data_IF_499699893276
#
_entry.id   IF_499699893276
#
_cell.length_a   1.000
_cell.length_b   1.000
_cell.length_c   1.000
_cell.angle_alpha   90.00
_cell.angle_beta   90.00
_cell.angle_gamma   90.00
#
_symmetry.space_group_name_H-M   'P 1'
#
loop_
_entity.id
_entity.type
_entity.pdbx_description
1 polymer ?
#
# COMPACT_ATOMS: atom_id res chain seq x y z
N UNK A 1 61.87 32.02 -35.31
CA UNK A 1 61.06 32.04 -33.82
C UNK A 1 60.25 33.01 -33.21
N UNK A 2 59.22 32.14 -32.79
CA UNK A 2 58.31 32.66 -31.95
C UNK A 2 57.01 33.46 -33.18
N UNK A 3 55.90 32.86 -32.57
CA UNK A 3 55.10 32.26 -31.73
C UNK A 3 53.62 31.16 -32.25
N UNK A 4 53.73 30.16 -32.02
CA UNK A 4 53.40 28.94 -32.39
C UNK A 4 52.94 28.38 -31.00
N UNK A 5 51.76 29.12 -29.79
CA UNK A 5 51.51 28.62 -28.71
C UNK A 5 50.00 29.60 -28.23
N UNK A 6 49.28 30.03 -29.17
CA UNK A 6 47.84 30.70 -29.02
C UNK A 6 46.62 29.62 -29.44
N UNK A 7 46.51 28.12 -29.32
CA UNK A 7 45.74 27.50 -29.50
C UNK A 7 45.37 26.65 -28.80
N UNK A 8 45.75 26.47 -27.16
CA UNK A 8 45.39 25.41 -26.32
C UNK A 8 44.77 25.92 -25.06
N UNK A 9 42.90 26.50 -25.16
CA UNK A 9 42.69 26.52 -23.94
C UNK A 9 41.54 27.00 -23.64
N UNK A 10 41.00 26.69 -24.96
CA UNK A 10 39.10 26.75 -25.17
C UNK A 10 38.48 25.74 -25.69
N UNK A 11 39.18 24.53 -25.43
CA UNK A 11 38.77 23.14 -25.90
C UNK A 11 38.07 22.36 -25.06
N UNK A 12 38.47 22.50 -23.49
CA UNK A 12 37.62 21.78 -22.37
C UNK A 12 36.78 22.59 -21.59
N UNK A 13 36.23 23.15 -21.94
CA UNK A 13 34.88 23.72 -21.21
C UNK A 13 33.77 23.64 -21.58
N UNK A 14 33.32 22.81 -22.53
CA UNK A 14 31.89 22.68 -23.17
C UNK A 14 31.59 21.50 -22.77
N UNK A 15 32.55 20.62 -22.17
CA UNK A 15 31.91 18.88 -21.91
C UNK A 15 31.38 18.82 -20.06
N UNK A 16 31.27 19.85 -19.50
CA UNK A 16 31.14 19.47 -18.33
C UNK A 16 29.63 20.35 -17.69
N UNK A 17 28.97 20.17 -18.57
CA UNK A 17 27.60 20.99 -17.99
C UNK A 17 26.05 20.32 -18.29
N UNK A 18 26.38 19.26 -18.91
CA UNK A 18 25.10 18.45 -19.46
C UNK A 18 24.69 17.57 -18.33
N UNK A 19 25.05 17.08 -16.86
CA UNK A 19 24.78 15.90 -16.02
C UNK A 19 24.26 16.48 -14.91
N UNK A 20 23.38 17.96 -15.21
CA UNK A 20 21.89 17.95 -14.65
C UNK A 20 20.74 18.05 -14.80
N UNK A 21 19.85 17.12 -14.30
CA UNK A 21 18.63 17.15 -14.17
C UNK A 21 18.38 15.58 -15.42
N UNK A 22 18.73 14.25 -15.37
CA UNK A 22 17.59 13.21 -15.39
C UNK A 22 16.73 13.52 -13.87
N UNK A 23 15.60 14.63 -14.65
CA UNK A 23 14.31 14.25 -13.37
C UNK A 23 13.75 13.00 -13.45
N UNK A 24 14.26 11.69 -12.76
CA UNK A 24 13.87 11.03 -12.47
C UNK A 24 12.18 11.11 -11.92
N UNK A 25 11.20 11.12 -12.85
CA UNK A 25 9.53 10.82 -12.70
C UNK A 25 9.87 9.99 -11.40
N UNK A 26 8.44 10.44 -10.46
CA UNK A 26 8.02 9.44 -9.71
C UNK A 26 7.41 8.68 -10.23
N UNK A 27 7.91 6.93 -10.22
CA UNK A 27 7.36 5.86 -10.25
C UNK A 27 5.50 6.21 -10.14
N UNK A 28 4.98 5.55 -11.47
CA UNK A 28 3.23 5.54 -11.09
C UNK A 28 2.81 3.94 -10.65
N UNK A 29 3.09 4.18 -9.18
CA UNK A 29 1.90 2.77 -8.74
C UNK A 29 0.67 2.96 -8.71
N UNK A 30 -0.33 2.07 -8.80
CA UNK A 30 -1.75 1.69 -8.99
C UNK A 30 -2.21 1.14 -7.81
N UNK A 31 -3.08 1.67 -7.27
CA UNK A 31 -3.51 0.68 -5.53
C UNK A 31 -4.66 0.41 -5.62
N UNK A 32 -5.06 -0.70 -5.94
CA UNK A 32 -6.54 -1.83 -5.77
C UNK A 32 -6.97 -1.95 -4.03
N UNK A 33 -7.46 -1.08 -3.26
CA UNK A 33 -7.55 -1.47 -2.05
C UNK A 33 -9.04 -1.63 -1.77
N UNK A 34 -9.52 -2.34 -0.40
CA UNK A 34 -11.05 -3.32 -0.90
C UNK A 34 -11.06 -3.38 0.78
N UNK A 35 -12.13 -3.20 1.06
CA UNK A 35 -12.18 -3.72 3.18
C UNK A 35 -13.43 -4.21 2.80
N UNK A 36 -13.79 -5.01 3.45
CA UNK A 36 -14.78 -6.50 3.57
C UNK A 36 -14.49 -6.61 5.49
N UNK A 37 -16.14 -6.44 5.48
CA UNK A 37 -16.25 -6.28 6.93
C UNK A 37 -16.20 -8.16 7.14
N UNK A 38 -15.93 -8.57 8.37
CA UNK A 38 -16.19 -10.10 8.81
C UNK A 38 -16.94 -9.91 10.41
N UNK A 39 -17.89 -10.67 10.65
CA UNK A 39 -18.58 -10.81 11.44
C UNK A 39 -18.57 -12.04 11.82
N UNK A 40 -17.66 -12.53 12.77
CA UNK A 40 -17.65 -13.72 13.44
C UNK A 40 -18.82 -14.77 14.57
N UNK A 41 -19.01 -16.17 13.76
CA UNK A 41 -20.53 -16.68 14.64
C UNK A 41 -20.23 -16.41 15.75
N UNK A 42 -21.52 -16.14 16.66
CA UNK A 42 -21.87 -15.99 17.83
C UNK A 42 -21.93 -17.68 18.57
N UNK A 43 -20.37 -18.14 19.07
CA UNK A 43 -20.34 -19.21 20.06
C UNK A 43 -21.33 -18.94 21.58
N UNK A 44 -22.65 -19.44 21.82
CA UNK A 44 -23.11 -18.70 22.92
C UNK A 44 -22.41 -19.11 23.96
N UNK A 45 -21.25 -18.11 24.71
CA UNK A 45 -20.89 -18.69 26.33
C UNK A 45 -21.85 -18.57 27.26
N UNK A 46 -21.83 -20.11 27.97
CA UNK A 46 -22.88 -20.35 28.68
C UNK A 46 -22.32 -20.18 29.80
N UNK A 47 -22.46 -18.66 30.55
CA UNK A 47 -21.67 -18.18 31.45
C UNK A 47 -22.68 -19.07 32.76
N UNK A 48 -21.70 -20.21 33.46
CA UNK A 48 -23.10 -20.69 34.20
C UNK A 48 -22.48 -20.07 35.83
N UNK A 49 -22.90 -19.38 36.13
CA UNK A 49 -23.68 -18.71 37.42
C UNK A 49 -24.71 -18.53 37.46
N UNK A 50 -25.26 -19.18 37.98
CA UNK A 50 -26.82 -19.05 39.15
C UNK A 50 -27.95 -18.95 38.27
N UNK A 51 -29.07 -19.54 38.74
CA UNK A 51 -30.58 -19.78 38.19
C UNK A 51 -31.18 -18.44 37.78
N UNK A 52 -30.46 -16.69 37.81
CA UNK A 52 -30.87 -15.75 37.79
C UNK A 52 -29.87 -14.80 37.33
N UNK A 53 -28.94 -15.25 36.35
CA UNK A 53 -28.17 -13.67 35.59
C UNK A 53 -28.84 -14.28 34.43
N UNK A 54 -29.44 -12.87 33.71
CA UNK A 54 -29.80 -12.43 32.37
C UNK A 54 -28.45 -12.80 31.29
N UNK A 55 -28.68 -14.47 30.58
CA UNK A 55 -27.67 -14.29 29.22
C UNK A 55 -27.22 -13.17 28.47
N UNK A 56 -26.26 -12.33 28.90
CA UNK A 56 -25.86 -11.34 27.75
C UNK A 56 -25.31 -12.12 26.96
N UNK A 57 -26.07 -11.87 25.70
CA UNK A 57 -25.24 -12.71 24.47
C UNK A 57 -24.07 -11.42 24.43
N UNK A 58 -23.10 -11.68 24.30
CA UNK A 58 -22.08 -10.58 23.69
C UNK A 58 -21.72 -11.05 22.12
N UNK A 59 -22.87 -10.18 21.92
CA UNK A 59 -21.94 -9.67 20.00
C UNK A 59 -20.74 -9.33 19.82
N UNK A 60 -20.46 -10.13 19.05
CA UNK A 60 -19.04 -10.42 18.42
C UNK A 60 -18.72 -9.03 17.53
N UNK A 61 -17.39 -8.27 17.77
CA UNK A 61 -16.76 -6.81 17.48
C UNK A 61 -16.79 -7.75 15.48
N UNK A 62 -17.34 -6.53 14.62
CA UNK A 62 -17.38 -6.38 13.64
C UNK A 62 -16.06 -6.10 13.42
N UNK A 63 -15.47 -6.91 12.84
CA UNK A 63 -14.00 -7.29 12.23
C UNK A 63 -14.19 -6.89 10.69
N UNK A 64 -12.73 -5.32 10.37
CA UNK A 64 -13.13 -5.40 9.06
C UNK A 64 -11.59 -5.79 8.40
N UNK A 65 -11.62 -6.58 7.47
CA UNK A 65 -10.73 -7.00 6.53
C UNK A 65 -10.30 -6.63 5.30
N UNK A 66 -8.67 -6.00 5.12
CA UNK A 66 -8.39 -5.33 3.86
C UNK A 66 -7.60 -5.97 2.66
N UNK A 67 -8.64 -6.00 1.46
CA UNK A 67 -7.08 -6.57 0.71
C UNK A 67 -6.79 -5.55 -0.21
N UNK A 68 -5.62 -5.32 -0.05
CA UNK A 68 -4.74 -4.36 -0.40
C UNK A 68 -3.58 -4.93 -1.78
N UNK A 69 -3.83 -4.39 -3.05
CA UNK A 69 -2.87 -4.88 -4.26
C UNK A 69 -2.25 -3.64 -4.64
N UNK A 70 -0.93 -3.72 -4.89
CA UNK A 70 -0.32 -2.63 -5.62
C UNK A 70 0.38 -3.09 -7.22
N UNK A 71 -0.12 -2.56 -8.60
CA UNK A 71 0.57 -2.16 -9.53
C UNK A 71 2.03 -1.56 -9.81
N UNK A 72 2.93 -2.45 -10.14
CA UNK A 72 4.04 -1.43 -10.47
C UNK A 72 4.22 -2.08 -12.07
N UNK A 73 5.19 -1.00 -12.76
CA UNK A 73 5.92 -1.08 -14.03
C UNK A 73 7.21 -2.59 -13.38
N UNK A 74 6.56 -3.42 -15.07
CA UNK A 74 7.98 -4.53 -14.45
C UNK A 74 9.71 -4.37 -14.50
N UNK A 75 9.72 -3.70 -14.98
CA UNK A 75 11.16 -2.79 -14.56
C UNK A 75 11.33 -2.53 -13.18
N UNK A 76 10.89 -2.26 -12.31
CA UNK A 76 10.47 -1.47 -11.35
C UNK A 76 10.75 -2.37 -10.03
N UNK A 77 11.59 -2.13 -9.21
CA UNK A 77 12.28 -2.92 -8.00
C UNK A 77 11.27 -2.21 -6.55
N UNK A 78 10.66 -2.43 -6.24
CA UNK A 78 10.26 -1.63 -4.84
C UNK A 78 10.21 -2.37 -3.27
N UNK A 79 10.47 -2.22 -2.74
CA UNK A 79 10.08 -2.88 -1.47
C UNK A 79 9.16 -2.26 -0.42
N UNK A 80 8.09 -2.56 0.02
CA UNK A 80 6.87 -1.76 -0.13
C UNK A 80 7.54 -2.34 1.88
N UNK A 81 6.60 -1.27 2.42
CA UNK A 81 7.49 -1.11 4.09
C UNK A 81 6.11 -0.85 5.49
N UNK A 82 5.00 0.08 4.90
CA UNK A 82 4.07 0.09 5.72
C UNK A 82 3.07 0.68 4.62
N UNK A 83 1.78 0.27 5.56
CA UNK A 83 0.51 0.81 5.16
C UNK A 83 0.06 1.78 6.47
N UNK A 84 -0.34 2.73 6.28
CA UNK A 84 -1.54 3.43 6.98
C UNK A 84 -3.02 3.26 6.20
N UNK A 85 -3.70 2.92 7.24
CA UNK A 85 -5.31 2.49 6.71
C UNK A 85 -5.98 2.51 8.04
N UNK A 86 -7.27 2.72 8.40
CA UNK A 86 -7.77 2.73 9.19
C UNK A 86 -7.30 3.94 10.88
N UNK A 87 -6.43 4.52 10.63
CA UNK A 87 -5.91 5.29 11.32
C UNK A 87 -4.23 4.93 11.83
N UNK A 88 -4.14 4.05 11.61
CA UNK A 88 -2.87 3.55 12.14
C UNK A 88 -1.70 2.95 10.99
N UNK A 89 -0.36 2.92 11.36
CA UNK A 89 0.48 2.43 10.36
C UNK A 89 0.71 0.93 11.09
N UNK A 90 1.06 0.11 10.04
CA UNK A 90 1.13 -1.31 10.05
C UNK A 90 2.25 -1.54 8.87
N UNK A 91 3.09 -2.44 9.88
CA UNK A 91 4.01 -3.44 8.93
C UNK A 91 3.34 -4.16 7.27
N UNK A 92 4.03 -4.07 6.55
CA UNK A 92 3.68 -5.53 5.67
C UNK A 92 4.39 -6.53 5.17
N UNK A 93 4.06 -7.45 4.60
CA UNK A 93 4.87 -8.15 3.84
C UNK A 93 4.25 -8.35 2.15
N UNK A 94 4.96 -8.50 1.37
CA UNK A 94 4.35 -8.35 -0.38
C UNK A 94 4.67 -9.93 -0.57
N UNK A 95 3.84 -9.79 -1.59
CA UNK A 95 3.44 -11.78 -2.36
C UNK A 95 3.30 -10.86 -3.86
N UNK A 96 4.44 -11.66 -4.45
CA UNK A 96 4.29 -11.18 -6.28
C UNK A 96 2.80 -12.23 -6.61
N UNK A 97 1.66 -11.87 -7.04
CA UNK A 97 1.12 -12.65 -7.63
C UNK A 97 0.82 -12.27 -9.09
N UNK A 98 0.38 -13.52 -10.13
CA UNK A 98 1.01 -13.87 -11.23
C UNK A 98 -0.38 -13.92 -11.93
N UNK A 99 -1.60 -14.91 -11.24
CA UNK A 99 -2.70 -14.44 -11.87
C UNK A 99 -3.64 -13.17 -11.18
N UNK A 100 -4.44 -13.02 -11.98
CA UNK A 100 -5.66 -12.02 -11.51
C UNK A 100 -6.16 -12.40 -10.15
N UNK A 101 -6.57 -11.94 -9.23
CA UNK A 101 -7.18 -12.00 -8.20
C UNK A 101 -8.25 -11.57 -8.05
N UNK A 102 -9.05 -12.81 -7.28
CA UNK A 102 -10.65 -12.49 -7.60
C UNK A 102 -11.40 -13.52 -6.27
N UNK A 103 -12.61 -12.48 -5.84
CA UNK A 103 -13.32 -12.66 -4.84
C UNK A 103 -15.01 -13.33 -5.55
N UNK A 104 -15.26 -14.38 -5.10
CA UNK A 104 -16.87 -15.09 -5.28
C UNK A 104 -17.81 -13.82 -4.17
N UNK A 105 -18.54 -13.14 -5.59
CA UNK A 105 -19.54 -13.04 -4.39
C UNK A 105 -21.00 -13.24 -5.10
N UNK A 106 -21.56 -14.34 -4.31
CA UNK A 106 -22.36 -15.30 -5.14
C UNK A 106 -23.61 -14.58 -5.98
N UNK A 107 -23.94 -14.37 -6.85
CA UNK A 107 -23.87 -15.52 -7.86
C UNK A 107 -22.55 -15.04 -8.50
N UNK A 108 -21.69 -13.87 -8.30
CA UNK A 108 -21.53 -13.64 -9.73
C UNK A 108 -19.66 -13.70 -9.41
N UNK A 109 -18.59 -13.31 -9.85
CA UNK A 109 -17.06 -13.29 -10.09
C UNK A 109 -16.57 -11.95 -9.57
N UNK A 110 -15.94 -11.26 -8.08
CA UNK A 110 -15.91 -9.80 -8.67
C UNK A 110 -13.79 -10.13 -8.79
N UNK A 111 -13.27 -9.10 -10.17
CA UNK A 111 -12.05 -9.40 -10.08
C UNK A 111 -11.50 -8.21 -9.32
N UNK A 112 -10.59 -8.36 -8.42
CA UNK A 112 -9.90 -7.65 -7.27
C UNK A 112 -9.05 -6.76 -8.16
N UNK A 113 -7.91 -7.60 -9.06
CA UNK A 113 -7.14 -6.34 -10.27
C UNK A 113 -7.22 -6.82 -11.78
N UNK A 114 -7.66 -5.92 -12.46
CA UNK A 114 -7.95 -6.44 -13.81
C UNK A 114 -6.21 -7.04 -14.47
N UNK A 115 -6.94 -7.70 -15.48
CA UNK A 115 -5.69 -8.42 -16.21
C UNK A 115 -5.07 -7.12 -16.71
N UNK A 116 -3.33 -7.31 -16.55
CA UNK A 116 -2.09 -6.15 -16.79
C UNK A 116 -0.93 -7.28 -16.98
N UNK A 117 -0.38 -6.52 -17.81
CA UNK A 117 1.30 -6.88 -17.93
C UNK A 117 2.53 -6.31 -16.80
N UNK A 118 1.91 -5.69 -15.93
CA UNK A 118 2.68 -5.30 -15.04
C UNK A 118 2.84 -6.18 -13.81
N UNK A 119 4.16 -5.95 -13.02
CA UNK A 119 3.76 -6.69 -11.44
C UNK A 119 2.54 -5.88 -10.55
N UNK A 120 2.38 -6.73 -10.13
CA UNK A 120 1.45 -7.09 -8.89
C UNK A 120 1.54 -7.93 -8.29
N UNK A 121 1.57 -6.89 -6.16
CA UNK A 121 2.01 -7.57 -5.47
C UNK A 121 0.42 -7.35 -4.47
N UNK A 122 0.52 -8.49 -3.73
CA UNK A 122 -0.49 -8.51 -2.98
C UNK A 122 -0.06 -8.21 -1.41
N UNK A 123 -0.54 -7.03 -0.67
CA UNK A 123 0.08 -6.30 0.21
C UNK A 123 -0.83 -7.04 1.47
N UNK A 124 0.56 -7.94 2.61
CA UNK A 124 -0.52 -8.51 3.64
C UNK A 124 0.33 -7.43 4.63
N UNK A 125 -0.93 -7.25 5.41
CA UNK A 125 -0.87 -6.18 6.55
C UNK A 125 -0.69 -7.25 8.00
N UNK A 126 1.07 -6.66 8.48
CA UNK A 126 1.35 -7.28 9.53
C UNK A 126 0.79 -6.21 11.06
N UNK A 127 1.91 -6.57 11.82
CA UNK A 127 1.49 -5.62 13.13
C UNK A 127 1.65 -4.45 13.19
N UNK A 128 0.98 -3.55 13.89
CA UNK A 128 1.23 -2.36 13.91
C UNK A 128 2.58 -1.93 13.97
N UNK A 129 2.92 -0.72 14.03
CA UNK A 129 4.46 -0.38 13.80
C UNK A 129 4.78 0.43 15.30
N UNK A 130 5.34 -0.28 16.31
CA UNK A 130 5.73 -0.14 17.44
C UNK A 130 6.68 1.62 16.96
N UNK A 131 6.90 1.32 16.34
CA UNK A 131 7.95 2.90 16.34
C UNK A 131 7.05 4.01 14.90
N UNK A 132 6.13 5.21 15.22
CA UNK A 132 5.43 5.20 14.29
C UNK A 132 6.01 6.80 13.46
N UNK A 133 5.97 6.19 11.64
CA UNK A 133 6.49 6.73 10.68
C UNK A 133 5.82 8.32 10.99
N UNK A 134 7.43 9.29 11.25
CA UNK A 134 7.01 10.66 11.50
C UNK A 134 6.67 11.25 10.16
N UNK A 135 5.54 11.35 9.57
CA UNK A 135 4.98 11.86 8.03
C UNK A 135 5.49 13.12 7.97
N UNK A 136 5.65 13.49 6.81
CA UNK A 136 6.20 14.89 6.32
C UNK A 136 4.61 15.58 6.38
N UNK A 137 4.93 16.88 6.03
CA UNK A 137 3.20 18.10 6.32
C UNK A 137 2.61 17.30 4.97
N UNK A 138 3.42 17.24 3.51
CA UNK A 138 2.78 16.61 2.68
C UNK A 138 1.82 15.32 3.03
N UNK A 139 2.34 14.00 3.55
CA UNK A 139 2.01 12.88 3.89
C UNK A 139 0.69 12.60 5.13
N UNK A 140 0.89 13.81 5.99
CA UNK A 140 0.23 14.51 6.99
C UNK A 140 -0.94 14.52 6.20
N UNK A 141 -1.17 15.82 5.33
CA UNK A 141 -2.41 16.27 4.41
C UNK A 141 -2.98 14.79 3.78
N UNK A 142 -1.95 14.02 3.08
CA UNK A 142 -2.82 12.67 2.41
C UNK A 142 -3.24 11.94 3.35
N UNK A 143 -2.75 11.71 4.70
CA UNK A 143 -3.67 11.16 6.18
C UNK A 143 -4.87 11.64 6.15
N UNK A 144 -5.40 12.62 6.34
CA UNK A 144 -6.55 13.48 6.25
C UNK A 144 -7.65 13.61 5.27
N UNK A 145 -6.41 13.23 3.50
CA UNK A 145 -8.19 13.52 2.44
C UNK A 145 -8.10 11.72 1.85
N UNK A 146 -7.07 10.93 2.51
CA UNK A 146 -7.31 9.68 1.69
C UNK A 146 -7.75 8.33 3.22
N UNK A 147 -8.02 7.05 2.40
CA UNK A 147 -8.23 6.37 3.29
C UNK A 147 -6.94 5.12 3.57
N UNK A 148 -6.02 5.43 2.68
CA UNK A 148 -5.24 4.43 2.37
C UNK A 148 -3.99 5.24 2.27
N UNK A 149 -2.86 5.20 2.73
CA UNK A 149 -1.23 5.01 2.46
C UNK A 149 -0.07 4.04 1.93
N UNK A 150 0.31 3.70 0.98
CA UNK A 150 0.83 2.66 0.87
C UNK A 150 2.52 3.47 0.95
N UNK A 151 3.19 2.90 1.86
CA UNK A 151 5.05 3.49 2.11
C UNK A 151 5.62 2.45 1.54
N UNK A 152 6.78 2.94 0.59
CA UNK A 152 7.26 1.61 0.16
C UNK A 152 8.60 2.33 -0.58
N UNK A 153 10.13 1.95 -0.15
CA UNK A 153 11.56 2.55 -0.61
C UNK A 153 11.66 1.99 -2.05
N UNK A 154 12.28 2.66 -2.96
CA UNK A 154 12.71 2.89 -4.46
C UNK A 154 13.78 3.55 -4.63
N UNK A 155 14.99 2.85 -5.15
CA UNK A 155 16.62 3.45 -5.40
C UNK A 155 16.87 4.34 -3.75
N UNK A 156 16.67 3.80 -2.74
CA UNK A 156 17.12 4.21 -1.23
C UNK A 156 16.36 5.11 -1.30
N UNK A 157 15.11 5.46 -1.83
CA UNK A 157 14.04 6.74 -0.97
C UNK A 157 12.92 6.08 -0.61
N UNK A 158 12.06 6.80 0.41
CA UNK A 158 10.96 6.20 0.68
C UNK A 158 10.10 7.04 -0.18
N UNK A 159 9.02 6.44 -0.44
CA UNK A 159 7.87 6.83 -1.30
C UNK A 159 6.84 6.86 -0.43
N UNK A 160 5.53 7.43 -1.19
CA UNK A 160 4.17 7.33 -0.67
C UNK A 160 3.19 7.36 -1.83
N UNK A 161 2.27 6.43 -1.97
CA UNK A 161 1.36 6.16 -2.06
C UNK A 161 0.13 6.68 -1.85
N UNK A 162 -1.13 7.43 -2.38
CA UNK A 162 -2.19 7.42 -1.68
C UNK A 162 -3.67 7.18 -2.61
N UNK A 163 -4.35 5.95 -2.15
CA UNK A 163 -5.95 5.96 -2.23
C UNK A 163 -6.50 6.68 -1.19
N UNK A 164 -7.52 7.55 -2.35
CA UNK A 164 -8.52 8.47 -1.51
C UNK A 164 -9.89 7.60 -0.98
N UNK A 165 -10.17 6.55 -1.33
CA UNK A 165 -11.44 5.63 -0.89
C UNK A 165 -10.82 4.54 -1.15
N UNK A 166 -11.17 3.31 -0.02
CA UNK A 166 -11.72 1.76 -0.25
C UNK A 166 -12.96 1.47 -0.58
N UNK A 167 -12.43 0.51 -1.74
CA UNK A 167 -13.81 -0.06 -2.45
C UNK A 167 -13.84 -1.17 -1.18
N UNK A 168 -15.71 -1.17 -0.75
CA UNK A 168 -16.09 -1.76 0.07
C UNK A 168 -17.16 -2.97 -0.61
N UNK A 169 -16.69 -4.13 -0.23
CA UNK A 169 -17.20 -5.29 -0.63
C UNK A 169 -17.93 -6.09 0.18
N UNK A 170 -18.62 -6.81 -0.34
CA UNK A 170 -19.80 -7.75 0.43
C UNK A 170 -19.36 -8.39 2.00
N UNK A 171 -20.31 -8.13 3.45
CA UNK A 171 -19.53 -8.45 4.02
C UNK A 171 -19.60 -10.28 3.69
N UNK A 172 -18.53 -10.69 4.93
CA UNK A 172 -18.37 -12.14 4.86
C UNK A 172 -19.07 -12.59 5.91
N UNK A 173 -20.03 -13.30 6.59
CA UNK A 173 -20.72 -14.14 7.38
C UNK A 173 -19.86 -15.00 7.96
N UNK A 174 -18.92 -15.04 9.04
CA UNK A 174 -18.66 -16.37 9.50
C UNK A 174 -19.87 -17.49 10.09
N UNK A 175 -19.37 -18.14 9.04
CA UNK A 175 -20.39 -19.81 8.88
C UNK A 175 -20.15 -20.42 10.42
#
# INVERSE_FOLDING_TARGET
MDTIFYKMKWSFLVISFTSALIACAQPKIIIHAYSQQFTPGTIPTRDVVGENADDFIKHPAVITNYLIYVEVDTAMQITPSAVWVGGKWDTVAAKNIIKTPFITEYPSKKTLVPATSKKVYEIILGDTLKQAIVPTAKVKKQMIDHELIFAYWWNGKRYFAALKKLTVLEPLEGM
#
